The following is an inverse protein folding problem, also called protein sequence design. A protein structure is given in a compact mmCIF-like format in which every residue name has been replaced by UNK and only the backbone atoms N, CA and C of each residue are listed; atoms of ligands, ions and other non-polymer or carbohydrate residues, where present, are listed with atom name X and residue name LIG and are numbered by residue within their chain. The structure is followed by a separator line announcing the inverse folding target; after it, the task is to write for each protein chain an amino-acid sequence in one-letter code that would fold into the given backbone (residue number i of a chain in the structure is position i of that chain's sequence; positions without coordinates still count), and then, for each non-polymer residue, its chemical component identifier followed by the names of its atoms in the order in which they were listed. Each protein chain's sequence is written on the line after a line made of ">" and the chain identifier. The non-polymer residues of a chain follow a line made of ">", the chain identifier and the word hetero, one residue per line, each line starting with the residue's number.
data_IF_459420064933
#
_entry.id   IF_459420064933
#
_cell.length_a   1.000
_cell.length_b   1.000
_cell.length_c   1.000
_cell.angle_alpha   90.00
_cell.angle_beta   90.00
_cell.angle_gamma   90.00
#
_symmetry.space_group_name_H-M   'P 1'
#
loop_
_entity.id
_entity.type
_entity.pdbx_description
1 polymer ?
#
# COMPACT_ATOMS: atom_id res chain seq x y z
N UNK A 1 -12.09 -59.56 -30.96
CA UNK A 1 -12.02 -57.96 -30.91
C UNK A 1 -12.91 -56.93 -30.62
N UNK A 2 -12.81 -57.03 -28.79
CA UNK A 2 -13.57 -56.68 -28.29
C UNK A 2 -13.33 -54.57 -28.27
N UNK A 3 -13.96 -54.00 -28.42
CA UNK A 3 -14.03 -52.89 -28.30
C UNK A 3 -14.14 -52.21 -26.92
N UNK A 4 -13.40 -52.02 -26.22
CA UNK A 4 -14.05 -51.26 -24.72
C UNK A 4 -14.03 -49.47 -25.09
N UNK A 5 -15.11 -49.68 -25.07
CA UNK A 5 -15.39 -47.20 -24.58
C UNK A 5 -15.11 -47.06 -23.18
N UNK A 6 -13.97 -46.15 -23.43
CA UNK A 6 -13.61 -45.69 -21.86
C UNK A 6 -14.35 -44.47 -21.80
N UNK A 7 -15.56 -44.79 -20.86
CA UNK A 7 -16.47 -43.72 -20.85
C UNK A 7 -15.53 -42.47 -20.01
N UNK A 8 -15.23 -41.33 -20.65
CA UNK A 8 -14.26 -40.31 -19.82
C UNK A 8 -15.74 -40.13 -18.57
N UNK A 9 -15.37 -39.94 -17.66
CA UNK A 9 -15.83 -39.75 -16.82
C UNK A 9 -16.18 -37.79 -16.71
N UNK A 10 -17.00 -37.01 -17.55
CA UNK A 10 -16.91 -35.96 -17.35
C UNK A 10 -17.53 -35.73 -16.33
N UNK A 11 -17.30 -34.12 -15.44
CA UNK A 11 -17.96 -33.63 -14.21
C UNK A 11 -19.52 -33.59 -14.53
N UNK A 12 -20.35 -34.45 -13.61
CA UNK A 12 -21.12 -34.03 -13.58
C UNK A 12 -22.21 -32.95 -13.45
N UNK A 13 -21.40 -31.89 -12.79
CA UNK A 13 -22.08 -30.67 -12.65
C UNK A 13 -22.07 -29.72 -14.21
N UNK A 14 -21.28 -30.50 -15.45
CA UNK A 14 -21.06 -29.70 -16.80
C UNK A 14 -22.29 -30.25 -17.89
N UNK A 15 -23.29 -31.02 -17.34
CA UNK A 15 -24.49 -31.54 -17.92
C UNK A 15 -26.02 -29.84 -17.59
N UNK A 16 -26.14 -29.50 -18.76
CA UNK A 16 -27.06 -28.15 -18.31
C UNK A 16 -28.50 -28.59 -17.75
N UNK A 17 -28.68 -30.00 -17.31
CA UNK A 17 -30.26 -30.29 -16.24
C UNK A 17 -29.39 -30.35 -14.89
N UNK A 18 -28.77 -30.72 -15.11
CA UNK A 18 -27.58 -31.03 -13.34
C UNK A 18 -27.04 -29.80 -12.77
N UNK A 19 -26.35 -28.66 -13.50
CA UNK A 19 -26.01 -27.79 -12.86
C UNK A 19 -26.98 -27.00 -12.28
N UNK A 20 -28.21 -26.89 -12.59
CA UNK A 20 -29.33 -26.05 -11.44
C UNK A 20 -29.80 -26.68 -10.24
N UNK A 21 -28.82 -28.01 -10.16
CA UNK A 21 -29.29 -28.57 -8.52
C UNK A 21 -28.45 -27.99 -7.64
N UNK A 22 -28.67 -28.00 -6.17
CA UNK A 22 -28.44 -27.01 -5.55
C UNK A 22 -26.67 -27.32 -4.88
N UNK A 23 -26.65 -28.91 -5.11
CA UNK A 23 -25.18 -28.50 -4.79
C UNK A 23 -23.69 -28.43 -5.97
N UNK A 24 -24.68 -27.93 -7.11
CA UNK A 24 -23.53 -27.77 -8.58
C UNK A 24 -24.27 -25.97 -8.58
N UNK A 25 -24.84 -25.35 -7.74
CA UNK A 25 -24.92 -24.08 -7.64
C UNK A 25 -24.35 -23.39 -6.72
N UNK A 26 -23.96 -23.64 -5.53
CA UNK A 26 -23.12 -23.70 -3.88
C UNK A 26 -22.07 -22.70 -4.34
N UNK A 27 -21.17 -23.36 -5.18
CA UNK A 27 -19.68 -22.85 -5.43
C UNK A 27 -19.54 -21.49 -5.64
N UNK A 28 -20.65 -20.45 -6.06
CA UNK A 28 -20.35 -19.10 -6.57
C UNK A 28 -20.90 -18.04 -5.02
N UNK A 29 -21.83 -19.15 -4.43
CA UNK A 29 -22.02 -17.91 -3.38
C UNK A 29 -21.21 -17.65 -2.33
N UNK A 30 -20.71 -18.76 -1.72
CA UNK A 30 -19.26 -18.72 -0.86
C UNK A 30 -17.86 -18.57 -1.49
N UNK A 31 -17.53 -18.45 -2.73
CA UNK A 31 -16.82 -17.37 -2.96
C UNK A 31 -17.12 -16.09 -3.24
N UNK A 32 -18.32 -15.18 -3.37
CA UNK A 32 -19.02 -14.33 -3.51
C UNK A 32 -18.42 -13.94 -2.05
N UNK A 33 -18.80 -14.29 -0.75
CA UNK A 33 -18.51 -14.18 0.51
C UNK A 33 -17.38 -13.63 0.69
N UNK A 34 -16.46 -14.71 0.11
CA UNK A 34 -14.99 -14.55 0.98
C UNK A 34 -13.99 -13.44 -0.44
N UNK A 35 -14.49 -13.16 -1.42
CA UNK A 35 -14.39 -12.26 -2.24
C UNK A 35 -14.75 -10.63 -1.46
N UNK A 36 -16.16 -10.71 -1.00
CA UNK A 36 -16.74 -9.30 -0.42
C UNK A 36 -15.90 -9.27 0.92
N UNK A 37 -15.32 -10.26 1.80
CA UNK A 37 -14.89 -9.87 2.50
C UNK A 37 -13.39 -9.16 2.29
N UNK A 38 -12.59 -9.56 1.70
CA UNK A 38 -11.27 -9.28 1.18
C UNK A 38 -11.47 -7.90 0.38
N UNK A 39 -12.69 -7.44 -0.45
CA UNK A 39 -13.02 -6.48 -0.74
C UNK A 39 -12.72 -5.08 0.64
N UNK A 40 -13.85 -5.74 1.16
CA UNK A 40 -13.61 -4.69 2.17
C UNK A 40 -12.45 -4.41 3.56
N UNK A 41 -12.03 -5.32 3.29
CA UNK A 41 -10.36 -4.66 4.45
C UNK A 41 -9.66 -4.19 3.04
N UNK A 42 -9.32 -4.47 1.98
CA UNK A 42 -8.69 -4.22 0.73
C UNK A 42 -9.04 -2.65 1.13
N UNK A 43 -9.98 -2.21 1.14
CA UNK A 43 -10.82 -0.82 1.15
C UNK A 43 -10.24 -0.05 1.94
N UNK A 44 -10.73 -0.35 3.20
CA UNK A 44 -9.87 0.28 4.12
C UNK A 44 -8.81 0.88 4.41
N UNK A 45 -7.87 -0.51 3.72
CA UNK A 45 -6.59 -0.37 4.04
C UNK A 45 -6.23 0.73 2.96
N UNK A 46 -6.48 0.43 1.64
CA UNK A 46 -5.99 1.75 0.58
C UNK A 46 -6.87 3.01 0.77
N UNK A 47 -8.10 3.17 1.35
CA UNK A 47 -8.54 4.50 1.77
C UNK A 47 -7.42 5.26 2.68
N UNK A 48 -7.11 4.52 3.61
CA UNK A 48 -6.04 5.48 4.38
C UNK A 48 -4.55 4.95 3.85
N UNK A 49 -4.56 4.56 2.95
CA UNK A 49 -2.81 4.60 2.32
C UNK A 49 -3.03 5.86 1.18
N UNK A 50 -4.32 6.36 0.50
CA UNK A 50 -4.66 7.35 -0.08
C UNK A 50 -5.04 8.49 0.85
N UNK A 51 -5.86 8.73 1.65
CA UNK A 51 -5.85 9.89 2.66
C UNK A 51 -4.65 10.30 2.81
N UNK A 52 -3.60 9.43 3.55
CA UNK A 52 -2.11 9.32 3.64
C UNK A 52 -0.97 9.89 2.71
N UNK A 53 -1.48 9.66 1.23
CA UNK A 53 -0.85 10.63 0.04
C UNK A 53 -0.56 11.56 0.33
N UNK A 54 -1.68 12.90 0.40
CA UNK A 54 -2.07 14.23 0.45
C UNK A 54 -0.53 14.57 1.24
N UNK A 55 -0.84 13.88 2.33
CA UNK A 55 0.77 14.15 3.06
C UNK A 55 1.66 13.69 2.35
N UNK A 56 2.13 12.73 1.43
CA UNK A 56 3.36 12.27 0.43
C UNK A 56 3.69 13.64 -0.32
N UNK A 57 2.81 14.18 -0.60
CA UNK A 57 2.96 15.64 -1.64
C UNK A 57 3.55 16.68 -0.95
N UNK A 58 3.06 16.91 0.15
CA UNK A 58 3.47 18.46 1.29
C UNK A 58 5.21 17.74 1.81
N UNK A 59 5.39 16.49 1.79
CA UNK A 59 6.57 16.04 1.92
C UNK A 59 7.54 15.84 1.71
N UNK A 60 7.06 15.63 0.03
CA UNK A 60 8.37 15.59 -1.09
C UNK A 60 8.68 17.42 -1.32
N UNK A 61 7.54 18.22 -1.23
CA UNK A 61 7.62 19.85 -1.65
C UNK A 61 8.90 20.05 -0.53
N UNK A 62 8.29 20.12 0.93
CA UNK A 62 9.29 20.24 2.02
C UNK A 62 10.25 19.91 1.74
N UNK A 63 10.72 18.56 1.38
CA UNK A 63 12.31 17.83 1.11
C UNK A 63 12.68 18.54 0.09
N UNK A 64 12.16 18.96 -1.30
CA UNK A 64 12.37 19.52 -2.06
C UNK A 64 12.99 21.54 -1.96
N UNK A 65 12.30 21.64 -1.36
CA UNK A 65 12.46 23.21 -0.77
C UNK A 65 14.13 23.33 0.00
N UNK A 66 13.96 21.93 0.76
CA UNK A 66 15.00 21.43 1.83
C UNK A 66 16.44 21.73 1.08
N UNK A 67 16.58 20.28 0.12
CA UNK A 67 17.44 20.73 -0.76
C UNK A 67 18.53 21.54 -1.52
N UNK A 68 17.44 22.04 -2.10
CA UNK A 68 17.61 23.75 -3.05
C UNK A 68 18.37 24.28 -1.87
N UNK A 69 17.48 24.28 -0.71
CA UNK A 69 18.72 25.37 0.43
C UNK A 69 19.63 25.04 1.40
N UNK A 70 19.70 23.60 0.80
CA UNK A 70 21.05 22.91 1.19
C UNK A 70 22.02 23.43 0.38
N UNK A 71 21.91 22.99 -1.05
CA UNK A 71 22.54 23.06 -2.02
C UNK A 71 23.09 24.98 -2.81
N UNK A 72 22.28 25.99 -2.03
CA UNK A 72 22.74 27.25 -2.13
C UNK A 72 23.30 27.79 -0.97
N UNK A 73 23.77 26.40 0.63
CA UNK A 73 24.87 26.46 1.39
C UNK A 73 26.04 26.09 0.85
N UNK A 74 26.50 25.15 0.11
CA UNK A 74 27.34 24.58 -0.60
C UNK A 74 28.38 25.22 -0.88
N UNK A 75 28.56 25.96 -1.88
CA UNK A 75 28.95 27.27 -2.33
C UNK A 75 29.89 28.35 -0.81
N UNK A 76 28.69 28.61 0.16
CA UNK A 76 29.22 29.52 0.87
C UNK A 76 30.12 28.72 2.18
N UNK A 77 29.87 27.48 2.27
CA UNK A 77 30.70 26.63 2.65
C UNK A 77 32.08 26.47 2.37
N UNK A 78 32.27 26.03 0.91
CA UNK A 78 33.20 26.15 0.32
C UNK A 78 34.80 27.23 0.37
N UNK A 79 33.94 28.65 0.30
CA UNK A 79 34.71 29.60 0.38
C UNK A 79 34.93 30.17 1.98
N UNK A 80 33.85 29.85 3.27
CA UNK A 80 34.41 30.23 4.46
C UNK A 80 36.14 29.63 4.94
N UNK A 81 35.75 30.19 5.78
CA UNK A 81 36.89 30.11 7.16
C UNK A 81 36.98 28.98 7.96
N UNK A 82 36.52 28.02 7.90
CA UNK A 82 35.87 26.65 8.39
C UNK A 82 37.18 25.74 8.55
N UNK A 83 37.65 25.17 9.27
CA UNK A 83 38.72 24.48 9.55
C UNK A 83 38.53 23.29 8.74
N UNK A 84 37.04 22.51 8.50
CA UNK A 84 36.91 21.49 8.35
C UNK A 84 36.02 21.69 7.00
N UNK A 85 36.05 22.62 6.30
CA UNK A 85 35.48 23.34 5.18
C UNK A 85 35.22 22.30 3.89
N UNK A 86 36.24 21.82 3.72
CA UNK A 86 36.25 20.64 2.78
C UNK A 86 35.36 19.36 2.97
N UNK A 87 35.88 19.23 4.38
CA UNK A 87 35.03 17.70 4.57
C UNK A 87 33.39 18.00 4.56
N UNK A 88 32.88 19.81 5.43
CA UNK A 88 31.78 20.40 5.61
C UNK A 88 30.70 20.05 4.10
N UNK A 89 31.89 20.82 3.19
CA UNK A 89 31.37 21.23 2.00
C UNK A 89 31.11 19.81 0.88
N UNK A 90 31.31 18.28 1.24
CA UNK A 90 31.39 17.38 1.04
C UNK A 90 30.15 16.88 1.67
N UNK A 91 30.37 17.23 2.65
CA UNK A 91 28.97 16.51 3.71
C UNK A 91 27.69 17.56 3.28
N UNK A 92 27.73 18.34 2.51
CA UNK A 92 26.63 19.25 2.44
C UNK A 92 25.96 19.09 1.21
N UNK A 93 26.99 18.81 0.20
CA UNK A 93 26.78 18.09 -1.18
C UNK A 93 25.34 16.92 -1.36
N UNK A 94 26.28 15.62 -0.79
CA UNK A 94 25.58 14.35 -1.34
C UNK A 94 23.95 14.60 0.24
N UNK A 95 23.63 15.37 0.74
CA UNK A 95 22.88 15.76 1.79
C UNK A 95 21.85 16.22 0.69
N UNK A 96 22.17 17.22 0.03
CA UNK A 96 20.85 17.46 -1.18
C UNK A 96 21.04 16.19 -2.23
N UNK A 97 21.92 15.43 -2.51
CA UNK A 97 21.14 14.53 -3.20
C UNK A 97 21.01 13.63 -2.45
N UNK A 98 20.89 12.75 -1.08
CA UNK A 98 20.06 11.90 -0.24
C UNK A 98 18.38 12.70 0.05
N UNK A 99 18.89 13.95 -0.07
CA UNK A 99 17.02 14.47 0.29
C UNK A 99 16.42 14.60 -1.14
N UNK A 100 17.33 14.94 -2.30
CA UNK A 100 16.69 14.53 -3.75
C UNK A 100 16.34 13.37 -3.91
N UNK A 101 16.56 12.11 -3.94
CA UNK A 101 16.64 10.90 -3.72
C UNK A 101 15.68 10.77 -2.72
N UNK A 102 15.47 11.26 -1.84
CA UNK A 102 14.07 10.64 -0.93
C UNK A 102 12.97 10.95 -1.29
N UNK A 103 13.23 12.25 -1.65
CA UNK A 103 11.58 13.15 -2.02
C UNK A 103 11.54 12.47 -3.20
N UNK A 104 12.05 12.11 -4.34
CA UNK A 104 12.07 11.14 -5.58
C UNK A 104 11.45 9.68 -4.68
N UNK A 105 11.73 9.05 -4.31
CA UNK A 105 11.52 7.77 -3.97
C UNK A 105 10.12 8.35 -3.12
N UNK A 106 9.65 9.05 -2.02
CA UNK A 106 8.22 9.48 -1.72
C UNK A 106 7.57 9.70 -2.78
N UNK A 107 7.58 10.84 -3.59
CA UNK A 107 7.27 10.06 -5.04
C UNK A 107 6.36 9.08 -5.88
N UNK A 108 7.67 8.47 -5.94
CA UNK A 108 7.35 7.22 -6.23
C UNK A 108 6.57 6.00 -5.21
N UNK A 109 6.58 6.24 -4.24
CA UNK A 109 5.62 5.33 -3.20
C UNK A 109 4.35 5.59 -3.49
N UNK A 110 4.08 7.21 -3.58
CA UNK A 110 2.72 7.57 -3.46
C UNK A 110 1.98 7.25 -5.17
N UNK A 111 2.50 7.55 -5.80
CA UNK A 111 2.58 7.21 -7.37
C UNK A 111 2.27 5.15 -7.34
N UNK A 112 3.20 4.70 -6.67
CA UNK A 112 2.63 2.82 -6.63
C UNK A 112 1.53 2.86 -5.80
N UNK A 113 1.09 3.46 -4.76
CA UNK A 113 0.41 3.54 -4.08
C UNK A 113 -0.44 3.55 -4.91
N UNK A 114 -1.19 4.76 -5.77
CA UNK A 114 -2.32 5.00 -6.57
C UNK A 114 -2.33 3.92 -7.33
N UNK A 115 -1.64 3.54 -7.78
CA UNK A 115 -1.68 2.26 -9.39
C UNK A 115 -1.60 1.20 -8.90
N UNK A 116 -1.39 1.06 -7.55
CA UNK A 116 -1.77 0.01 -6.91
C UNK A 116 -3.26 -0.78 -6.60
N UNK A 117 -3.90 0.35 -5.89
CA UNK A 117 -4.98 0.54 -5.57
C UNK A 117 -6.31 0.72 -6.73
N UNK A 118 -5.92 1.49 -7.77
CA UNK A 118 -6.34 0.88 -9.56
C UNK A 118 -6.31 -0.57 -9.76
N UNK A 119 -5.16 -0.86 -9.43
CA UNK A 119 -4.94 -2.15 -10.43
C UNK A 119 -5.88 -3.37 -9.16
N UNK A 120 -5.75 -3.21 -8.48
CA UNK A 120 -6.42 -4.38 -7.18
C UNK A 120 -8.19 -4.13 -7.20
N UNK A 121 -8.66 -2.44 -7.57
CA UNK A 121 -9.80 -2.40 -7.71
C UNK A 121 -10.42 -2.59 -8.72
N UNK A 122 -9.58 -2.87 -9.94
CA UNK A 122 -10.11 -3.41 -11.17
C UNK A 122 -10.33 -4.35 -11.36
N UNK A 123 -9.14 -5.59 -10.97
CA UNK A 123 -9.15 -7.03 -10.68
C UNK A 123 -10.22 -7.48 -9.93
N UNK A 124 -10.69 -6.86 -8.62
CA UNK A 124 -11.52 -6.97 -7.50
C UNK A 124 -12.81 -6.78 -8.23
N UNK A 125 -12.98 -5.59 -8.87
CA UNK A 125 -14.18 -5.08 -9.85
C UNK A 125 -14.82 -6.44 -11.10
N UNK A 126 -13.50 -6.84 -11.65
CA UNK A 126 -13.63 -7.71 -12.50
C UNK A 126 -14.39 -9.15 -11.95
N UNK A 127 -13.87 -9.38 -10.96
CA UNK A 127 -14.14 -10.62 -10.23
C UNK A 127 -15.72 -10.77 -9.76
N UNK A 128 -15.39 -9.49 -9.09
CA UNK A 128 -17.27 -9.25 -8.66
C UNK A 128 -18.09 -9.99 -9.77
N UNK A 129 -17.78 -8.78 -10.79
CA UNK A 129 -18.49 -9.14 -12.20
C UNK A 129 -18.94 -10.18 -12.55
N UNK A 130 -18.00 -10.75 -12.98
CA UNK A 130 -17.80 -12.46 -13.17
C UNK A 130 -18.47 -13.39 -12.37
N UNK A 131 -18.43 -13.15 -10.86
CA UNK A 131 -18.69 -14.22 -9.94
C UNK A 131 -20.18 -13.92 -9.99
N UNK A 132 -21.20 -12.97 -9.95
CA UNK A 132 -22.22 -12.38 -9.73
C UNK A 132 -23.21 -12.66 -11.00
N UNK A 133 -22.51 -13.23 -12.60
CA UNK A 133 -22.85 -13.03 -13.59
C UNK A 133 -23.52 -12.23 -14.26
N UNK A 134 -23.27 -10.87 -14.03
CA UNK A 134 -23.19 -9.83 -14.59
C UNK A 134 -22.71 -9.89 -16.09
N UNK A 135 -23.38 -9.54 -17.18
CA UNK A 135 -22.97 -9.62 -18.68
C UNK A 135 -22.37 -7.93 -18.75
N UNK A 136 -21.30 -7.83 -19.74
CA UNK A 136 -20.70 -7.31 -19.62
C UNK A 136 -21.37 -6.27 -20.46
N UNK A 137 -21.10 -4.97 -20.36
CA UNK A 137 -21.74 -3.93 -20.62
C UNK A 137 -22.13 -3.70 -22.14
N UNK A 138 -22.19 -4.55 -22.84
CA UNK A 138 -22.18 -4.41 -24.58
C UNK A 138 -23.03 -5.75 -25.04
N UNK A 139 -23.21 -6.78 -23.88
CA UNK A 139 -24.14 -8.06 -24.32
C UNK A 139 -25.02 -8.06 -23.50
N UNK A 140 -26.58 -7.24 -23.32
CA UNK A 140 -27.50 -7.59 -23.50
C UNK A 140 -28.32 -8.33 -24.43
N UNK A 141 -27.57 -9.92 -23.96
CA UNK A 141 -28.16 -10.92 -24.85
C UNK A 141 -29.93 -10.89 -24.73
N UNK A 142 -30.56 -10.95 -26.04
CA UNK A 142 -32.16 -10.83 -26.21
C UNK A 142 -32.20 -12.03 -25.77
N UNK A 143 -31.48 -12.97 -25.03
CA UNK A 143 -31.73 -14.53 -24.88
C UNK A 143 -32.63 -14.47 -23.39
N UNK A 144 -32.29 -13.82 -22.73
CA UNK A 144 -33.32 -13.63 -21.47
C UNK A 144 -34.34 -12.84 -21.42
N UNK A 145 -35.16 -12.38 -22.74
CA UNK A 145 -36.34 -11.91 -22.87
C UNK A 145 -36.95 -12.86 -23.74
N UNK A 146 -37.34 -13.89 -24.41
CA UNK A 146 -37.25 -14.96 -25.20
C UNK A 146 -38.30 -16.10 -24.44
N UNK A 147 -37.53 -16.42 -23.23
CA UNK A 147 -38.41 -17.41 -22.82
C UNK A 147 -39.18 -16.83 -21.21
N UNK A 148 -39.80 -15.48 -21.48
CA UNK A 148 -40.63 -14.65 -20.96
C UNK A 148 -41.93 -14.95 -21.53
N UNK A 149 -41.85 -15.10 -22.97
CA UNK A 149 -42.92 -15.05 -23.39
C UNK A 149 -43.97 -16.43 -23.47
N UNK A 150 -43.32 -17.61 -22.95
CA UNK A 150 -44.00 -18.82 -23.30
C UNK A 150 -44.58 -19.55 -22.10
N UNK A 151 -44.09 -18.49 -21.21
CA UNK A 151 -44.42 -19.35 -19.47
C UNK A 151 -45.11 -18.00 -18.48
N UNK A 152 -46.12 -17.47 -18.51
CA UNK A 152 -46.51 -16.67 -17.72
C UNK A 152 -46.13 -17.24 -16.13
N UNK A 153 -45.47 -17.92 -15.89
CA UNK A 153 -45.38 -18.10 -14.00
C UNK A 153 -44.20 -17.13 -13.88
N UNK A 154 -44.58 -15.51 -12.87
CA UNK A 154 -43.58 -15.04 -13.01
C UNK A 154 -42.37 -15.61 -11.62
N UNK A 155 -41.71 -16.22 -12.50
CA UNK A 155 -40.05 -16.92 -12.19
C UNK A 155 -39.24 -15.64 -12.80
N UNK A 156 -38.56 -14.84 -11.87
CA UNK A 156 -37.47 -13.55 -12.44
C UNK A 156 -36.15 -14.28 -12.73
N UNK A 157 -36.32 -15.59 -13.26
CA UNK A 157 -35.24 -16.70 -13.56
C UNK A 157 -34.76 -16.30 -15.19
N UNK A 158 -34.11 -14.84 -15.26
CA UNK A 158 -32.52 -14.85 -15.70
C UNK A 158 -31.97 -16.49 -14.69
N UNK A 159 -32.07 -17.51 -15.10
CA UNK A 159 -31.36 -18.43 -15.16
C UNK A 159 -29.53 -18.06 -14.71
N UNK A 160 -29.19 -17.43 -13.98
CA UNK A 160 -27.64 -17.10 -14.19
C UNK A 160 -26.74 -18.48 -14.43
N UNK A 161 -26.23 -18.74 -15.45
CA UNK A 161 -25.36 -19.24 -15.93
C UNK A 161 -24.69 -19.96 -15.11
N UNK A 162 -24.98 -21.37 -14.69
CA UNK A 162 -24.03 -22.34 -13.13
C UNK A 162 -22.69 -21.67 -13.94
N UNK A 163 -21.97 -20.96 -12.54
CA UNK A 163 -20.65 -20.53 -13.14
C UNK A 163 -19.74 -21.54 -12.92
N UNK A 164 -18.76 -21.86 -14.30
CA UNK A 164 -17.96 -23.40 -14.23
C UNK A 164 -17.14 -22.81 -13.05
N UNK A 165 -16.93 -24.04 -12.47
CA UNK A 165 -16.30 -23.84 -11.04
C UNK A 165 -14.51 -23.56 -11.57
N UNK A 166 -14.10 -24.10 -12.64
CA UNK A 166 -12.53 -23.77 -13.15
C UNK A 166 -12.44 -22.38 -13.35
N UNK A 167 -13.66 -21.03 -13.69
CA UNK A 167 -13.84 -20.00 -14.43
C UNK A 167 -13.65 -19.20 -13.09
N UNK A 168 -14.31 -19.51 -12.10
CA UNK A 168 -14.70 -19.09 -10.37
C UNK A 168 -13.28 -18.89 -9.84
N UNK A 169 -12.72 -20.59 -9.77
CA UNK A 169 -11.46 -20.43 -9.51
C UNK A 169 -10.60 -19.35 -9.95
N UNK A 170 -10.50 -19.56 -11.17
CA UNK A 170 -9.39 -18.84 -11.97
C UNK A 170 -9.53 -17.58 -11.53
N UNK A 171 -10.29 -17.08 -11.86
CA UNK A 171 -10.56 -15.33 -11.41
C UNK A 171 -10.71 -14.46 -10.33
N UNK A 172 -10.77 -15.55 -8.87
CA UNK A 172 -10.46 -15.74 -8.04
C UNK A 172 -8.71 -15.96 -7.53
N UNK A 173 -8.24 -16.59 -7.56
CA UNK A 173 -6.82 -16.82 -7.76
C UNK A 173 -5.90 -15.26 -8.55
N UNK A 174 -6.76 -15.26 -9.68
CA UNK A 174 -5.94 -14.07 -10.39
C UNK A 174 -6.24 -12.95 -9.24
N UNK A 175 -7.15 -12.49 -8.63
CA UNK A 175 -7.41 -11.15 -8.04
C UNK A 175 -6.82 -11.34 -6.58
N UNK A 176 -6.56 -12.36 -5.96
CA UNK A 176 -5.52 -12.55 -5.05
C UNK A 176 -3.99 -12.74 -5.30
N UNK A 177 -3.60 -13.20 -6.57
CA UNK A 177 -2.33 -12.96 -7.02
C UNK A 177 -2.17 -12.12 -7.25
N UNK A 178 -2.93 -11.32 -7.99
CA UNK A 178 -2.48 -9.48 -8.45
C UNK A 178 -2.73 -8.35 -7.24
N UNK A 179 -3.34 -8.72 -5.85
CA UNK A 179 -3.05 -7.81 -4.63
C UNK A 179 -2.06 -8.28 -4.23
N UNK A 180 -1.65 -9.53 -3.76
CA UNK A 180 -0.47 -9.94 -3.51
C UNK A 180 0.90 -9.20 -4.11
N UNK A 181 0.94 -9.14 -5.09
CA UNK A 181 2.23 -8.78 -5.87
C UNK A 181 1.93 -7.70 -5.68
N UNK A 182 1.12 -6.60 -6.33
CA UNK A 182 0.96 -5.27 -5.60
C UNK A 182 1.50 -4.86 -4.12
N UNK A 183 0.74 -5.72 -3.74
CA UNK A 183 1.27 -5.25 -2.22
C UNK A 183 2.71 -5.66 -1.93
N UNK A 184 3.43 -6.71 -2.00
CA UNK A 184 4.74 -7.13 -2.22
C UNK A 184 5.17 -5.93 -2.64
N UNK A 185 4.69 -5.25 -3.50
CA UNK A 185 5.74 -4.61 -4.48
C UNK A 185 5.78 -3.11 -3.94
N UNK A 186 4.60 -2.87 -3.28
CA UNK A 186 4.56 -1.49 -2.10
C UNK A 186 5.69 -1.79 -0.91
N UNK A 187 5.31 -3.08 -0.24
CA UNK A 187 6.42 -2.93 1.03
C UNK A 187 7.74 -2.87 0.12
N UNK A 188 8.03 -3.39 -0.79
CA UNK A 188 9.67 -3.36 -1.17
C UNK A 188 10.04 -1.76 -1.71
N UNK A 189 8.83 -0.85 -2.11
CA UNK A 189 9.37 0.58 -2.83
C UNK A 189 9.35 1.13 -1.44
N UNK A 190 8.50 0.75 -0.20
CA UNK A 190 8.66 1.76 1.07
C UNK A 190 9.66 1.32 1.54
N UNK A 191 10.41 0.02 1.79
CA UNK A 191 11.79 -0.28 2.49
C UNK A 191 12.55 0.38 1.72
N UNK A 192 12.63 0.42 0.47
CA UNK A 192 13.48 1.38 -0.43
C UNK A 192 13.52 3.12 0.39
N UNK A 193 12.47 3.50 0.12
CA UNK A 193 12.11 5.05 0.86
C UNK A 193 12.79 5.20 1.86
N UNK A 194 12.36 4.26 3.00
CA UNK A 194 12.96 4.31 4.59
C UNK A 194 14.39 4.59 3.98
N UNK A 195 15.22 3.45 3.76
CA UNK A 195 16.38 3.39 3.37
C UNK A 195 17.07 4.82 2.98
N UNK A 196 16.31 5.57 2.25
CA UNK A 196 16.79 6.89 1.64
C UNK A 196 16.90 7.49 2.89
N UNK A 197 15.80 7.49 3.35
CA UNK A 197 15.49 8.62 4.41
C UNK A 197 16.99 8.21 5.53
N UNK A 198 16.86 7.14 5.66
CA UNK A 198 18.14 6.43 6.86
C UNK A 198 19.25 7.23 6.74
N UNK A 199 19.88 7.50 4.91
CA UNK A 199 20.77 7.78 4.93
C UNK A 199 20.88 9.39 5.01
N UNK A 200 19.77 9.76 4.71
CA UNK A 200 19.47 11.16 4.63
C UNK A 200 20.03 11.39 6.44
N UNK A 201 19.33 10.67 7.74
CA UNK A 201 19.57 10.94 8.80
C UNK A 201 20.71 10.88 9.24
N UNK A 202 22.02 10.14 8.95
CA UNK A 202 23.24 9.94 8.99
C UNK A 202 24.27 10.89 8.36
N UNK A 203 23.66 11.00 7.25
CA UNK A 203 24.29 12.51 6.83
C UNK A 203 24.11 13.94 7.54
N UNK A 204 22.87 13.72 8.20
CA UNK A 204 22.62 15.03 9.60
C UNK A 204 23.52 14.49 10.22
N UNK A 205 23.32 13.93 10.78
CA UNK A 205 24.15 13.65 11.95
C UNK A 205 25.43 13.99 11.46
N UNK A 206 26.61 13.45 10.60
CA UNK A 206 27.82 13.47 10.64
C UNK A 206 28.04 15.04 10.31
N UNK A 207 27.46 15.82 9.55
CA UNK A 207 27.38 17.34 9.53
C UNK A 207 27.25 17.92 10.92
N UNK A 208 26.28 17.45 12.08
CA UNK A 208 25.97 17.85 13.67
C UNK A 208 27.26 17.56 13.98
N UNK A 209 28.12 16.07 13.87
CA UNK A 209 29.56 16.22 14.32
C UNK A 209 30.52 16.76 14.27
N UNK A 210 31.10 17.09 12.38
CA UNK A 210 31.83 18.17 12.29
C UNK A 210 31.66 19.48 12.52
N UNK A 211 29.98 20.32 12.72
CA UNK A 211 29.78 21.48 13.24
C UNK A 211 30.15 21.76 14.90
N UNK A 212 30.12 20.50 15.75
CA UNK A 212 30.63 20.40 17.09
C UNK A 212 31.84 20.72 17.43
N UNK A 213 32.62 20.14 16.33
CA UNK A 213 34.19 20.37 16.78
C UNK A 213 34.67 21.70 16.12
N UNK A 214 33.47 22.58 14.59
CA UNK A 214 33.76 24.00 14.48
C UNK A 214 33.63 24.80 15.41
N UNK A 215 32.42 24.69 16.44
CA UNK A 215 32.25 25.40 17.38
C UNK A 215 32.55 25.28 18.75
N UNK A 216 33.09 24.25 19.21
CA UNK A 216 33.96 23.90 19.83
C UNK A 216 32.83 24.55 21.75
N UNK A 217 31.86 23.60 21.29
CA UNK A 217 31.14 24.29 22.67
C UNK A 217 30.99 22.52 23.33
N UNK A 218 30.41 22.73 24.19
CA UNK A 218 30.20 21.68 25.09
C UNK A 218 28.96 21.54 25.85
N UNK A 219 28.38 20.37 25.47
CA UNK A 219 26.86 20.06 25.80
C UNK A 219 25.59 20.54 24.84
N UNK A 220 25.52 20.50 23.76
CA UNK A 220 24.44 20.88 22.97
C UNK A 220 23.59 19.64 22.01
N UNK A 221 21.95 19.86 22.01
CA UNK A 221 21.85 18.85 20.93
C UNK A 221 22.56 19.62 19.42
N UNK A 222 21.48 18.05 18.80
CA UNK A 222 22.23 18.74 16.99
C UNK A 222 21.33 19.29 16.52
N UNK A 223 20.28 19.84 16.70
CA UNK A 223 19.57 20.96 16.14
C UNK A 223 20.62 22.15 16.74
N UNK A 224 20.87 22.35 18.01
CA UNK A 224 21.64 24.15 18.41
C UNK A 224 22.86 23.69 17.64
N UNK A 225 23.47 22.80 17.39
CA UNK A 225 24.87 22.92 17.43
C UNK A 225 24.68 23.21 15.64
N UNK A 226 24.22 22.79 14.62
CA UNK A 226 23.47 23.07 13.28
C UNK A 226 23.18 24.86 13.45
N UNK A 227 22.19 25.19 14.01
CA UNK A 227 22.02 26.44 14.60
C UNK A 227 23.34 27.78 14.64
N UNK A 228 24.35 26.70 15.48
CA UNK A 228 25.54 27.77 15.63
C UNK A 228 26.71 27.68 14.47
N UNK A 229 26.72 26.63 13.88
CA UNK A 229 27.33 26.60 12.50
C UNK A 229 27.18 27.80 11.71
N UNK A 230 25.77 27.96 10.98
CA UNK A 230 25.60 28.54 10.57
C UNK A 230 25.67 30.24 11.04
N UNK A 231 25.63 30.94 11.95
CA UNK A 231 25.77 31.89 12.77
C UNK A 231 27.78 32.33 12.60
N UNK A 232 28.45 31.04 12.88
CA UNK A 232 30.00 31.33 12.48
C UNK A 232 30.54 31.27 10.96
N UNK A 233 29.44 30.77 10.28
CA UNK A 233 29.79 30.81 8.44
C UNK A 233 29.60 31.80 8.00
N UNK A 234 28.92 33.42 8.75
CA UNK A 234 28.35 34.32 8.38
C UNK A 234 28.23 35.73 9.16
N UNK A 235 29.10 35.69 9.68
CA UNK A 235 29.76 37.12 10.40
C UNK A 235 29.55 38.49 9.86
N UNK A 236 28.05 38.67 9.55
CA UNK A 236 27.66 40.54 9.29
C UNK A 236 26.29 40.25 9.66
N UNK A 237 25.62 40.83 10.44
CA UNK A 237 24.09 41.11 10.87
C UNK A 237 23.32 41.09 10.24
N UNK A 238 23.66 41.71 8.54
CA UNK A 238 22.11 41.55 7.41
C UNK A 238 22.21 40.10 6.73
N UNK A 239 23.43 39.68 6.87
CA UNK A 239 23.46 38.30 6.25
C UNK A 239 22.81 36.70 7.34
N UNK A 240 22.49 37.47 8.01
CA UNK A 240 22.37 36.30 9.58
C UNK A 240 20.72 36.28 9.42
N UNK A 241 20.10 36.72 8.98
CA UNK A 241 18.56 36.85 8.50
C UNK A 241 18.58 35.93 7.16
N UNK A 242 19.39 35.72 6.72
CA UNK A 242 19.23 35.15 5.61
C UNK A 242 20.23 33.97 5.84
N UNK A 243 21.07 33.33 6.87
CA UNK A 243 21.73 32.15 7.72
C UNK A 243 20.38 32.04 8.74
N UNK A 244 19.81 32.74 9.29
CA UNK A 244 18.43 32.15 9.90
C UNK A 244 17.40 31.72 9.75
N UNK A 245 16.89 32.17 8.77
CA UNK A 245 16.28 30.48 7.26
C UNK A 245 17.14 29.49 7.12
N UNK A 246 18.48 29.41 6.95
CA UNK A 246 19.14 28.57 6.76
C UNK A 246 19.54 27.65 7.86
N UNK A 247 19.77 28.23 8.74
CA UNK A 247 19.41 26.86 10.44
C UNK A 247 18.43 27.15 10.53
N UNK A 248 16.84 27.27 10.30
CA UNK A 248 15.38 26.66 10.45
C UNK A 248 15.38 25.78 9.24
N UNK A 249 16.30 25.60 8.09
CA UNK A 249 16.13 24.72 7.26
C UNK A 249 16.98 23.64 7.54
N UNK A 250 18.21 23.69 8.24
CA UNK A 250 18.66 22.37 8.52
C UNK A 250 17.86 21.34 9.39
N UNK A 251 16.87 22.08 10.72
CA UNK A 251 16.10 21.66 11.45
C UNK A 251 14.87 21.23 10.91
N UNK A 252 14.40 21.66 10.29
CA UNK A 252 13.06 21.72 8.88
C UNK A 252 13.33 20.28 8.45
N UNK A 253 14.48 20.42 7.83
CA UNK A 253 15.26 18.84 7.62
C UNK A 253 15.43 17.91 8.16
N UNK A 254 15.27 18.05 9.63
CA UNK A 254 15.04 16.87 10.17
C UNK A 254 13.56 16.29 10.75
N UNK A 255 13.16 17.47 10.69
CA UNK A 255 11.51 17.37 11.12
C UNK A 255 10.96 16.31 9.82
N UNK A 256 10.70 17.00 8.89
CA UNK A 256 10.27 16.57 7.32
C UNK A 256 11.17 15.21 7.18
N UNK A 257 12.06 14.69 7.47
CA UNK A 257 12.49 13.37 7.52
C UNK A 257 12.05 12.59 8.69
N UNK A 258 12.00 13.22 9.69
CA UNK A 258 10.91 12.50 11.06
C UNK A 258 9.25 11.85 10.49
N UNK A 259 8.80 13.00 10.09
CA UNK A 259 7.39 13.24 9.48
C UNK A 259 6.87 12.07 8.20
N UNK A 260 8.15 12.05 7.30
CA UNK A 260 8.15 11.63 6.26
C UNK A 260 8.51 9.74 6.63
N UNK A 261 9.82 9.15 7.60
CA UNK A 261 9.31 8.39 7.50
C UNK A 261 8.59 7.84 8.72
N UNK A 262 7.86 8.30 9.31
CA UNK A 262 6.58 8.20 9.83
C UNK A 262 5.64 7.49 9.14
N UNK A 263 5.61 8.57 8.28
CA UNK A 263 4.52 8.44 7.12
C UNK A 263 4.45 7.06 6.35
N UNK A 264 5.83 6.70 6.19
CA UNK A 264 6.51 5.22 5.08
C UNK A 264 5.98 4.39 6.02
N UNK A 265 6.17 4.75 7.51
CA UNK A 265 6.24 3.62 8.39
C UNK A 265 4.93 3.19 8.56
N UNK A 266 3.96 4.27 8.61
CA UNK A 266 2.38 3.78 8.38
C UNK A 266 2.45 3.26 7.51
N UNK A 267 2.71 3.34 5.96
CA UNK A 267 2.51 2.52 4.58
C UNK A 267 3.16 1.21 4.79
N UNK A 268 3.82 0.53 5.20
CA UNK A 268 4.38 -0.60 5.73
C UNK A 268 3.46 -1.21 6.71
N UNK A 269 3.24 -0.94 7.45
CA UNK A 269 2.23 -1.47 8.60
C UNK A 269 0.90 -1.68 7.77
N UNK A 270 0.47 -1.08 7.64
CA UNK A 270 -1.06 -1.24 6.75
C UNK A 270 -0.53 -2.22 5.79
N UNK A 271 0.15 -1.84 4.65
CA UNK A 271 0.35 -2.91 3.66
C UNK A 271 0.52 -4.36 4.29
N UNK A 272 1.18 -4.86 5.30
CA UNK A 272 1.81 -5.84 5.75
C UNK A 272 0.37 -6.73 6.42
N UNK A 273 -0.36 -5.65 7.18
CA UNK A 273 -2.13 -5.82 7.63
C UNK A 273 -2.19 -6.09 6.40
N UNK A 274 -2.72 -5.74 5.59
CA UNK A 274 -3.38 -6.06 4.16
C UNK A 274 -2.93 -7.54 3.45
N UNK A 275 -1.78 -7.44 3.54
CA UNK A 275 -0.83 -8.66 3.24
C UNK A 275 -1.36 -10.17 3.66
N UNK A 276 -1.16 -9.99 5.10
CA UNK A 276 -1.36 -11.17 5.83
C UNK A 276 -3.12 -11.12 5.79
N UNK A 277 -4.10 -10.58 5.74
CA UNK A 277 -5.72 -10.45 5.46
C UNK A 277 -6.16 -11.47 3.65
N UNK A 278 -5.31 -11.10 3.22
CA UNK A 278 -4.68 -11.56 1.52
C UNK A 278 -4.49 -13.33 1.64
N UNK A 279 -3.56 -13.27 2.30
CA UNK A 279 -2.93 -14.70 2.95
C UNK A 279 -4.23 -15.86 3.45
N UNK A 280 -4.48 -14.72 4.45
CA UNK A 280 -5.84 -16.00 5.23
C UNK A 280 -6.91 -16.05 4.19
N UNK A 281 -7.47 -15.01 3.74
CA UNK A 281 -8.84 -15.05 2.62
C UNK A 281 -8.74 -15.92 1.64
N UNK A 282 -7.18 -15.94 0.92
CA UNK A 282 -6.75 -17.54 -0.15
C UNK A 282 -6.81 -18.82 0.99
N UNK A 283 -6.60 -18.77 2.10
CA UNK A 283 -6.19 -19.95 2.75
C UNK A 283 -8.07 -20.44 3.62
N UNK A 284 -9.02 -19.51 3.27
CA UNK A 284 -10.26 -19.89 3.66
C UNK A 284 -10.76 -19.94 2.62
N UNK A 285 -10.59 -19.42 1.34
CA UNK A 285 -11.27 -19.69 -0.14
C UNK A 285 -10.63 -21.20 -1.03
N UNK A 286 -9.30 -21.39 -0.82
CA UNK A 286 -8.73 -22.90 -0.92
C UNK A 286 -9.62 -23.93 -0.18
N UNK A 287 -9.67 -23.76 0.83
CA UNK A 287 -10.69 -24.72 1.63
C UNK A 287 -11.79 -24.71 1.84
N UNK A 288 -12.92 -23.98 1.31
CA UNK A 288 -14.15 -23.87 0.93
C UNK A 288 -14.34 -24.11 -0.89
N UNK A 289 -13.03 -24.12 -1.16
CA UNK A 289 -13.39 -23.93 -2.84
C UNK A 289 -12.78 -25.81 -3.05
N UNK A 290 -11.66 -26.52 -1.97
CA UNK A 290 -11.53 -27.58 -1.87
C UNK A 290 -12.69 -28.46 -1.49
N UNK A 291 -13.29 -28.23 -0.54
CA UNK A 291 -14.15 -29.04 0.20
C UNK A 291 -15.28 -29.13 -0.16
N UNK A 292 -16.08 -28.37 -0.98
CA UNK A 292 -17.22 -28.71 -1.99
C UNK A 292 -18.85 -28.51 -0.70
N UNK A 293 -18.36 -28.51 0.05
CA UNK A 293 -19.57 -29.14 1.23
C UNK A 293 -19.31 -28.63 2.61
N UNK A 294 -19.55 -27.29 2.65
CA UNK A 294 -20.22 -26.38 3.75
C UNK A 294 -21.51 -25.58 3.28
N UNK A 295 -22.50 -26.00 3.66
CA UNK A 295 -23.69 -24.51 4.16
C UNK A 295 -23.56 -23.29 4.25
N UNK A 296 -24.07 -22.46 3.21
CA UNK A 296 -23.73 -21.09 3.36
C UNK A 296 -23.94 -20.36 4.19
N UNK A 297 -24.63 -20.83 5.53
CA UNK A 297 -24.79 -20.59 7.17
C UNK A 297 -23.77 -20.47 7.82
N UNK A 298 -22.77 -21.59 7.83
CA UNK A 298 -21.70 -22.14 8.17
C UNK A 298 -20.28 -21.29 7.91
N UNK A 299 -20.47 -20.75 6.33
CA UNK A 299 -19.22 -20.10 6.32
C UNK A 299 -19.88 -18.43 6.32
N UNK A 300 -20.41 -18.05 6.53
CA UNK A 300 -21.06 -17.01 7.22
C UNK A 300 -20.77 -16.89 8.62
N UNK A 301 -21.02 -17.76 9.67
CA UNK A 301 -20.71 -17.77 10.53
C UNK A 301 -19.51 -17.81 10.98
N UNK A 302 -18.63 -19.13 10.47
CA UNK A 302 -16.76 -18.97 10.25
C UNK A 302 -16.27 -17.57 9.81
N UNK A 303 -16.58 -16.90 9.06
CA UNK A 303 -16.60 -15.72 8.59
C UNK A 303 -16.52 -14.61 9.35
N UNK A 304 -17.92 -14.29 9.52
CA UNK A 304 -18.29 -13.47 10.61
C UNK A 304 -17.74 -13.38 12.16
N UNK A 305 -17.24 -14.59 12.62
CA UNK A 305 -16.48 -14.64 13.71
C UNK A 305 -15.24 -15.02 13.61
N UNK A 306 -14.89 -15.57 12.86
CA UNK A 306 -13.23 -15.32 12.45
C UNK A 306 -13.08 -13.81 12.57
N UNK A 307 -13.57 -12.78 11.55
CA UNK A 307 -13.38 -11.34 11.12
C UNK A 307 -13.82 -10.62 12.66
N UNK A 308 -14.72 -10.66 13.50
CA UNK A 308 -15.00 -10.51 14.99
C UNK A 308 -13.41 -10.78 15.71
N UNK A 309 -12.88 -11.73 15.35
CA UNK A 309 -11.79 -12.08 16.74
C UNK A 309 -10.57 -11.42 16.18
N UNK A 310 -10.99 -11.10 14.99
CA UNK A 310 -9.36 -10.18 14.62
C UNK A 310 -9.37 -8.66 14.76
N UNK A 311 -10.66 -8.08 14.44
CA UNK A 311 -11.35 -6.77 15.13
C UNK A 311 -11.06 -7.08 16.41
N UNK A 312 -11.40 -7.41 17.15
CA UNK A 312 -10.94 -7.56 18.99
C UNK A 312 -9.76 -7.70 18.66
N UNK A 313 -8.68 -8.94 18.23
CA UNK A 313 -7.34 -9.01 18.41
C UNK A 313 -6.98 -7.97 18.07
N UNK A 314 -6.89 -6.89 17.27
CA UNK A 314 -6.40 -5.35 16.97
C UNK A 314 -6.87 -4.33 17.56
N UNK A 315 -7.89 -4.50 18.46
CA UNK A 315 -8.19 -3.08 19.48
C UNK A 315 -7.40 -3.16 20.45
N UNK A 316 -6.10 -3.50 20.99
CA UNK A 316 -5.23 -3.64 21.99
C UNK A 316 -3.54 -3.72 21.28
N UNK A 317 -3.62 -2.69 20.96
CA UNK A 317 -2.33 -1.48 21.09
C UNK A 317 -2.87 -0.41 21.11
N UNK A 318 -3.55 -0.17 22.34
CA UNK A 318 -3.36 1.51 22.91
C UNK A 318 -2.11 2.02 22.94
N UNK A 319 -1.68 3.08 21.97
CA UNK A 319 -0.70 3.86 21.79
C UNK A 319 -1.37 4.90 22.83
N UNK A 320 -1.00 4.80 23.94
CA UNK A 320 -0.30 5.70 24.87
C UNK A 320 0.89 5.83 25.30
N UNK A 321 1.20 7.05 25.15
CA UNK A 321 2.47 8.16 25.76
C UNK A 321 3.83 7.78 25.74
N UNK A 322 3.78 8.38 23.99
CA UNK A 322 4.92 8.77 23.43
C UNK A 322 4.79 10.56 23.19
N UNK A 323 4.31 10.99 24.98
CA UNK A 323 4.98 12.23 25.28
C UNK A 323 5.48 12.29 26.63
N UNK A 324 6.42 12.53 26.81
CA UNK A 324 7.45 12.99 28.32
C UNK A 324 9.26 12.68 27.94
#
# INVERSE_FOLDING_TARGET
>A
MSIYLELVIHNPCSLPLVASLPPCAMNGAAAHITLSHLVNEQASGFEMLLESSDASVALVAQLTATWMAVGDLVPLVKHSHLQHRAELHALLEALADDAKDAARYLQQLSARISSGTDRITAVLGHTSRVLLGAPPPSMTSLQCTIFDIVIPIRSNTCVARPLDPQIVLGVYQLALSTTEDVLWGLMMAAQATLSKLDSLDSRLQSIADIAFWETAIIEQDKEQVLRELWTFLGGNQQRLHQFQRDGDILRDVEAYRKAAAAYVGMVLNTVETMQTTAKETRRMASGVLLRGVLPDELILNITSDGARRLRVGNVQVPVRNLVA
#
